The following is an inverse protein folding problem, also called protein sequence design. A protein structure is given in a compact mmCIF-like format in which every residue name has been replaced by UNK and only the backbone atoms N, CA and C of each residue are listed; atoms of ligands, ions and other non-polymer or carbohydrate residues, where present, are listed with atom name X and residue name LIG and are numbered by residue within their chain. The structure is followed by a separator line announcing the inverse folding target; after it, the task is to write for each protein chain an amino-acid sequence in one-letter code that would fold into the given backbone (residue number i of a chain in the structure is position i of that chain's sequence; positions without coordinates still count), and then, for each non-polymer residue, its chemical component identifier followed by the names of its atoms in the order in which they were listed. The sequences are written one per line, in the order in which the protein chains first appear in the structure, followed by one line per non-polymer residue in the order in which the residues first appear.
data_IF_437529904823
#
_entry.id   IF_437529904823
#
_cell.length_a   1.000
_cell.length_b   1.000
_cell.length_c   1.000
_cell.angle_alpha   90.00
_cell.angle_beta   90.00
_cell.angle_gamma   90.00
#
_symmetry.space_group_name_H-M   'P 1'
#
loop_
_entity.id
_entity.type
_entity.pdbx_description
1 polymer ?
#
# COMPACT_ATOMS: atom_id res chain seq x y z
N UNK A 1 -7.49 0.37 16.22
CA UNK A 1 -7.30 1.44 15.12
C UNK A 1 -5.85 0.82 14.94
N UNK A 2 -5.07 0.43 13.40
CA UNK A 2 -3.73 0.11 13.04
C UNK A 2 -2.73 1.18 13.89
N UNK A 3 -3.51 2.16 14.19
CA UNK A 3 -2.08 2.79 15.30
C UNK A 3 -1.67 2.28 16.72
N UNK A 4 -3.08 1.85 16.88
CA UNK A 4 -2.73 1.57 18.76
C UNK A 4 -2.38 0.00 18.51
N UNK A 5 -2.92 -1.13 17.46
CA UNK A 5 -1.91 -2.32 17.35
C UNK A 5 -0.62 -2.56 17.00
N UNK A 6 0.01 -1.16 16.38
CA UNK A 6 1.16 -0.82 16.10
C UNK A 6 2.58 -0.34 17.36
N UNK A 7 1.29 0.18 18.32
CA UNK A 7 2.17 0.33 19.21
C UNK A 7 2.21 -0.13 20.49
N UNK A 8 1.48 -1.06 20.39
CA UNK A 8 1.22 -2.52 21.25
C UNK A 8 1.96 -3.70 20.57
N UNK A 9 2.12 -3.57 19.69
CA UNK A 9 3.05 -4.54 18.69
C UNK A 9 4.30 -5.19 18.06
N UNK A 10 4.29 -3.50 17.70
CA UNK A 10 5.78 -3.88 16.64
C UNK A 10 6.57 -2.46 17.66
N UNK A 11 6.09 -1.39 18.36
CA UNK A 11 7.09 -0.05 18.83
C UNK A 11 7.39 -1.08 20.19
N UNK A 12 8.09 -2.34 20.71
CA UNK A 12 8.14 -2.73 21.79
C UNK A 12 9.57 -3.54 21.58
N UNK A 13 10.23 -3.89 22.87
CA UNK A 13 12.08 -4.42 22.41
C UNK A 13 12.75 -3.21 21.98
N UNK A 14 13.31 -3.88 21.31
CA UNK A 14 14.43 -3.21 20.42
C UNK A 14 14.21 -2.34 19.23
N UNK A 15 12.23 -2.45 19.12
CA UNK A 15 11.50 -0.89 18.16
C UNK A 15 11.26 -0.12 18.80
N UNK A 16 11.51 -0.11 20.42
CA UNK A 16 10.81 0.85 21.15
C UNK A 16 11.02 2.46 21.21
N UNK A 17 12.41 2.46 20.70
CA UNK A 17 12.69 3.56 20.66
C UNK A 17 12.74 4.55 18.92
N UNK A 18 11.81 3.68 18.13
CA UNK A 18 11.52 3.90 16.94
C UNK A 18 10.14 5.55 17.41
N UNK A 19 10.35 5.92 16.51
CA UNK A 19 9.14 7.28 16.28
C UNK A 19 8.56 6.57 15.13
N UNK A 20 6.91 6.88 16.19
CA UNK A 20 6.04 6.14 15.09
C UNK A 20 5.51 7.92 14.65
N UNK A 21 5.29 7.94 13.25
CA UNK A 21 4.85 9.03 12.26
C UNK A 21 3.37 8.80 11.56
N UNK A 22 2.21 8.82 11.90
CA UNK A 22 1.24 8.90 11.14
C UNK A 22 1.13 9.26 9.74
N UNK A 23 0.25 8.65 9.11
CA UNK A 23 0.36 9.20 7.52
C UNK A 23 0.01 10.67 7.29
N UNK A 24 -0.97 10.70 8.12
CA UNK A 24 -1.58 12.46 7.97
C UNK A 24 -0.44 13.11 8.50
N UNK A 25 0.79 12.93 9.60
CA UNK A 25 1.48 13.75 10.00
C UNK A 25 2.79 13.70 8.74
N UNK A 26 2.91 13.13 7.96
CA UNK A 26 4.24 12.68 6.97
C UNK A 26 4.12 13.70 6.15
N UNK A 27 5.34 14.61 5.32
CA UNK A 27 5.10 15.81 4.57
C UNK A 27 5.22 14.46 3.48
N UNK A 28 4.52 14.83 2.17
CA UNK A 28 4.32 14.33 0.96
C UNK A 28 5.91 14.76 -0.06
N UNK A 29 6.22 16.07 0.42
CA UNK A 29 7.71 15.92 -0.01
C UNK A 29 9.19 15.18 0.18
N UNK A 30 8.77 14.40 1.50
CA UNK A 30 10.05 13.28 2.04
C UNK A 30 9.53 11.95 1.60
N UNK A 31 10.35 11.07 0.87
CA UNK A 31 9.85 9.97 0.36
C UNK A 31 10.84 9.06 1.74
N UNK A 32 9.99 8.01 1.97
CA UNK A 32 10.63 6.68 2.68
C UNK A 32 11.59 6.06 2.18
N UNK A 33 12.89 5.10 3.44
CA UNK A 33 13.45 4.46 2.06
C UNK A 33 12.93 3.32 1.70
N UNK A 34 12.18 2.84 2.24
CA UNK A 34 11.27 1.16 2.41
C UNK A 34 9.97 1.17 2.74
N UNK A 35 9.05 0.56 1.85
CA UNK A 35 7.42 0.19 1.88
C UNK A 35 7.37 -1.39 1.99
N UNK A 36 6.52 -1.78 3.13
CA UNK A 36 6.07 -2.51 3.04
C UNK A 36 4.63 -2.77 3.06
N UNK A 37 4.52 -3.67 2.00
CA UNK A 37 2.75 -3.39 1.18
C UNK A 37 1.81 -4.62 1.69
N UNK A 38 0.66 -4.83 2.47
CA UNK A 38 -0.03 -5.94 1.84
C UNK A 38 -0.51 -5.93 0.84
N UNK A 39 -1.91 -6.98 0.45
CA UNK A 39 -2.62 -6.61 -0.28
C UNK A 39 -4.22 -6.89 -0.17
N UNK A 40 -5.65 -6.19 -0.31
CA UNK A 40 -6.36 -7.67 -0.12
C UNK A 40 -7.01 -7.94 -0.66
N UNK A 41 -7.95 -8.73 -0.56
CA UNK A 41 -8.74 -9.71 -1.26
C UNK A 41 -9.57 -8.77 -2.45
N UNK A 42 -9.46 -7.87 -2.73
CA UNK A 42 -9.88 -6.98 -3.72
C UNK A 42 -8.93 -5.94 -4.88
N UNK A 43 -7.54 -6.40 -4.64
CA UNK A 43 -6.47 -5.81 -5.05
C UNK A 43 -6.08 -4.76 -4.62
N UNK A 44 -6.73 -4.43 -3.16
CA UNK A 44 -5.89 -2.64 -3.45
C UNK A 44 -4.62 -3.44 -2.45
N UNK A 45 -3.90 -2.05 -2.67
CA UNK A 45 -2.62 -1.74 -1.90
C UNK A 45 -2.59 -0.42 -1.18
N UNK A 46 -2.06 -0.17 0.35
CA UNK A 46 -2.20 0.73 0.98
C UNK A 46 -3.78 1.17 1.27
N UNK A 47 -4.37 2.61 0.60
CA UNK A 47 -5.67 2.78 0.70
C UNK A 47 -6.00 3.18 -0.64
N UNK A 48 -5.54 2.27 -1.35
CA UNK A 48 -5.44 2.55 -2.89
C UNK A 48 -7.16 1.65 -3.54
N UNK A 49 -7.86 1.81 -3.98
CA UNK A 49 -8.97 1.08 -3.85
C UNK A 49 -9.68 1.43 -5.70
N UNK A 50 -9.76 -0.61 -6.02
CA UNK A 50 -10.71 -0.43 -7.15
C UNK A 50 -11.57 0.53 -7.64
N UNK A 51 -12.12 1.34 -6.75
CA UNK A 51 -12.92 2.36 -7.09
C UNK A 51 -12.71 3.71 -7.30
N UNK A 52 -11.21 3.58 -7.35
CA UNK A 52 -10.40 4.82 -7.80
C UNK A 52 -10.10 4.63 -9.09
N UNK A 53 -9.87 3.17 -9.67
CA UNK A 53 -9.08 2.90 -11.02
C UNK A 53 -9.68 4.11 -11.76
N UNK A 54 -9.10 4.68 -13.36
CA UNK A 54 -9.85 5.85 -13.26
C UNK A 54 -10.14 7.19 -13.05
N UNK A 55 -9.94 7.18 -11.94
CA UNK A 55 -10.28 8.96 -11.32
C UNK A 55 -9.08 9.87 -11.04
N UNK A 56 -9.32 10.44 -11.33
CA UNK A 56 -7.94 11.63 -10.82
C UNK A 56 -6.46 10.90 -11.02
N UNK A 57 -5.62 11.38 -10.36
CA UNK A 57 -4.06 10.97 -10.53
C UNK A 57 -3.86 10.09 -9.58
N UNK A 58 -4.50 9.28 -9.10
CA UNK A 58 -4.22 8.32 -7.52
C UNK A 58 -3.28 7.15 -8.06
N UNK A 59 -3.44 6.53 -9.32
CA UNK A 59 -3.08 5.81 -9.68
C UNK A 59 -2.21 6.43 -11.06
N UNK A 60 -1.75 7.39 -11.47
CA UNK A 60 -1.35 8.03 -12.40
C UNK A 60 0.32 7.73 -12.23
N UNK A 61 1.15 7.08 -12.28
CA UNK A 61 2.76 7.05 -11.84
C UNK A 61 3.07 8.17 -12.39
N UNK A 62 3.26 8.82 -13.15
CA UNK A 62 3.79 10.17 -13.62
C UNK A 62 3.31 11.53 -13.04
N UNK A 63 2.10 11.33 -12.38
CA UNK A 63 2.02 12.61 -11.80
C UNK A 63 2.99 12.98 -10.07
N UNK A 64 2.73 13.89 -9.71
CA UNK A 64 3.05 14.68 -8.51
C UNK A 64 3.06 13.79 -7.09
N UNK A 65 4.35 12.56 -7.12
CA UNK A 65 3.79 12.42 -5.88
C UNK A 65 3.47 12.85 -4.75
N UNK A 66 2.10 12.28 -4.06
CA UNK A 66 1.45 12.83 -2.94
C UNK A 66 0.53 12.03 -1.90
N UNK A 67 0.85 12.31 -0.98
CA UNK A 67 -0.52 12.05 0.46
C UNK A 67 -1.66 12.37 -0.10
N UNK A 68 -3.08 11.58 -0.26
CA UNK A 68 -4.24 12.05 -0.34
C UNK A 68 -5.15 10.55 0.65
N UNK A 69 -6.65 12.42 1.18
CA UNK A 69 -7.57 11.74 1.20
C UNK A 69 -8.58 10.81 0.19
N UNK A 70 -8.68 9.48 0.60
CA UNK A 70 -10.14 9.18 -0.51
C UNK A 70 -11.40 9.10 -0.05
N UNK A 71 -12.22 9.06 -0.88
CA UNK A 71 -13.78 8.57 -0.39
C UNK A 71 -13.99 7.40 0.85
N UNK A 72 -15.08 7.35 1.13
CA UNK A 72 -15.66 6.12 1.81
C UNK A 72 -15.12 4.98 1.47
N UNK A 73 -14.09 4.35 1.60
CA UNK A 73 -13.74 3.16 0.94
C UNK A 73 -13.20 1.74 1.81
N UNK A 74 -13.31 0.40 1.46
CA UNK A 74 -13.09 -0.24 2.48
C UNK A 74 -14.18 -1.16 3.48
N UNK A 75 -13.50 -2.07 4.21
CA UNK A 75 -14.59 -3.02 4.64
C UNK A 75 -14.00 -2.72 6.13
N UNK A 76 -14.79 -1.50 7.27
CA UNK A 76 -15.85 -0.96 7.25
C UNK A 76 -15.32 -0.05 6.50
N UNK A 77 -16.58 0.77 5.67
CA UNK A 77 -16.29 2.07 4.85
C UNK A 77 -16.23 2.84 5.51
N UNK A 78 -15.35 3.76 5.43
CA UNK A 78 -14.88 5.16 5.58
C UNK A 78 -13.54 5.54 4.78
N UNK A 79 -13.89 7.35 5.32
CA UNK A 79 -12.76 7.99 4.45
C UNK A 79 -11.23 7.11 4.90
N UNK A 80 -10.06 7.09 4.20
CA UNK A 80 -8.61 7.03 4.56
C UNK A 80 -7.71 8.18 3.95
N UNK A 81 -6.69 7.74 4.60
CA UNK A 81 -5.40 8.57 3.95
C UNK A 81 -4.54 7.90 3.32
N UNK A 82 -3.97 7.81 2.47
CA UNK A 82 -3.28 7.28 1.56
C UNK A 82 -2.30 7.84 0.13
N UNK A 83 -0.46 7.24 0.74
CA UNK A 83 0.02 7.88 -0.60
C UNK A 83 -0.66 6.98 -1.77
N UNK A 84 -0.32 8.27 -2.97
CA UNK A 84 -0.44 7.75 -4.38
C UNK A 84 0.36 6.93 -4.71
N UNK A 85 0.04 6.12 -6.11
CA UNK A 85 1.24 4.96 -6.66
C UNK A 85 2.14 5.93 -7.38
N UNK A 86 2.19 7.23 -7.68
CA UNK A 86 3.62 7.87 -8.07
C UNK A 86 4.44 8.39 -6.96
N UNK A 87 3.73 7.89 -5.49
CA UNK A 87 5.00 8.58 -4.13
C UNK A 87 5.21 6.98 -3.96
N UNK A 88 4.55 5.81 -3.63
CA UNK A 88 5.04 4.79 -3.71
C UNK A 88 5.94 4.22 -4.54
N UNK A 89 5.90 4.75 -5.52
CA UNK A 89 6.59 4.22 -7.01
C UNK A 89 8.02 4.89 -6.83
N UNK A 90 8.63 6.24 -5.77
CA UNK A 90 9.49 6.75 -5.35
C UNK A 90 10.46 6.06 -4.63
N UNK A 91 9.53 5.36 -3.49
CA UNK A 91 10.46 4.64 -2.82
C UNK A 91 11.14 3.33 -3.06
N UNK A 92 12.52 3.44 -2.60
CA UNK A 92 13.63 2.75 -3.52
C UNK A 92 13.55 1.54 -3.42
N UNK A 93 13.07 1.04 -1.90
CA UNK A 93 13.21 -0.39 -1.54
C UNK A 93 11.39 -0.75 -1.45
N UNK A 94 10.75 -1.57 -2.29
CA UNK A 94 9.66 -1.86 -2.08
C UNK A 94 9.01 -3.22 -1.92
N UNK A 95 8.07 -3.76 -1.10
CA UNK A 95 8.07 -5.48 -0.79
C UNK A 95 6.87 -5.19 -0.43
N UNK A 96 5.99 -6.21 -1.47
CA UNK A 96 4.35 -6.88 -1.00
C UNK A 96 4.65 -8.13 -0.27
N UNK A 97 3.78 -8.00 0.27
CA UNK A 97 3.48 -9.13 1.61
C UNK A 97 2.28 -9.99 0.94
N UNK A 98 2.37 -10.94 0.67
CA UNK A 98 1.12 -12.21 0.10
C UNK A 98 1.02 -13.00 1.03
N UNK A 99 0.18 -13.49 1.60
CA UNK A 99 -0.01 -14.74 2.38
C UNK A 99 -1.49 -14.93 2.20
N UNK A 100 -1.66 -16.67 2.47
CA UNK A 100 -2.90 -17.02 2.32
C UNK A 100 -3.21 -17.55 0.91
N UNK A 101 -4.12 -18.58 0.38
CA UNK A 101 -4.27 -19.15 -0.79
C UNK A 101 -4.97 -18.23 -1.59
N UNK A 102 -5.86 -17.02 -0.79
CA UNK A 102 -7.26 -16.38 -1.18
C UNK A 102 -6.36 -15.60 -2.09
N UNK A 103 -5.53 -14.80 -0.82
CA UNK A 103 -4.19 -13.55 -1.88
C UNK A 103 -3.65 -14.14 -2.66
N UNK A 104 -3.11 -15.32 -2.85
CA UNK A 104 -2.22 -15.47 -3.83
C UNK A 104 -3.21 -16.02 -5.39
N UNK A 105 -4.11 -16.33 -4.93
CA UNK A 105 -4.76 -16.18 -6.82
C UNK A 105 -5.52 -14.71 -6.67
N UNK A 106 -5.57 -13.72 -5.90
CA UNK A 106 -5.70 -12.72 -6.29
C UNK A 106 -4.73 -11.81 -6.93
N UNK A 107 -3.48 -12.38 -6.39
CA UNK A 107 -1.93 -11.77 -6.98
C UNK A 107 -1.82 -12.72 -8.28
N UNK A 108 -1.97 -14.00 -8.67
CA UNK A 108 -2.12 -14.22 -9.99
C UNK A 108 -2.94 -14.17 -10.72
N UNK A 109 -3.85 -13.58 -10.53
CA UNK A 109 -4.75 -13.09 -11.38
C UNK A 109 -4.56 -11.78 -11.78
N UNK A 110 -3.95 -10.42 -11.06
CA UNK A 110 -3.43 -9.72 -11.52
C UNK A 110 -2.15 -9.72 -12.39
N UNK A 111 -1.18 -11.14 -12.30
CA UNK A 111 -0.10 -11.33 -13.05
C UNK A 111 -0.83 -11.56 -14.36
N UNK A 112 -1.59 -12.51 -14.51
CA UNK A 112 -2.92 -12.32 -15.44
C UNK A 112 -3.23 -11.28 -16.67
N UNK A 113 -3.16 -10.43 -15.93
CA UNK A 113 -3.64 -8.88 -16.21
C UNK A 113 -5.05 -8.26 -15.88
N UNK A 114 -5.41 -9.10 -14.86
CA UNK A 114 -6.81 -8.71 -13.77
C UNK A 114 -6.49 -7.09 -13.42
N UNK A 115 -7.61 -5.69 -14.02
CA UNK A 115 -7.03 -5.01 -13.69
C UNK A 115 -7.51 -4.16 -12.10
N UNK A 116 -6.50 -4.04 -11.42
CA UNK A 116 -6.56 -4.28 -9.75
C UNK A 116 -5.48 -3.33 -9.85
N UNK A 117 -5.68 -2.65 -8.62
CA UNK A 117 -4.51 -1.77 -7.49
C UNK A 117 -3.54 -2.02 -7.84
N UNK A 118 -3.14 -3.57 -6.80
CA UNK A 118 -1.85 -4.63 -7.39
C UNK A 118 -1.02 -4.41 -8.35
N UNK A 119 -1.98 -4.60 -10.14
CA UNK A 119 -1.48 -4.87 -10.96
C UNK A 119 -0.81 -3.59 -11.94
N UNK A 120 -1.46 -2.53 -11.12
CA UNK A 120 -0.94 -0.90 -11.67
C UNK A 120 0.72 -0.95 -10.66
N UNK A 121 0.83 -1.37 -9.76
CA UNK A 121 1.95 -1.46 -8.45
C UNK A 121 2.75 -2.19 -9.92
N UNK A 122 2.84 -3.32 -9.90
CA UNK A 122 3.07 -4.73 -10.88
C UNK A 122 3.87 -4.37 -11.97
N UNK A 123 3.16 -3.33 -12.49
CA UNK A 123 3.18 -3.30 -13.94
C UNK A 123 4.84 -1.87 -13.74
N UNK A 124 5.29 -1.49 -12.90
CA UNK A 124 6.31 -0.40 -12.34
C UNK A 124 7.57 -1.83 -12.03
N UNK A 125 8.77 -1.77 -12.32
CA UNK A 125 9.68 -2.23 -11.90
C UNK A 125 10.03 -1.77 -10.49
N UNK A 126 10.53 -2.93 -9.49
CA UNK A 126 11.22 -2.78 -8.51
C UNK A 126 10.72 -3.21 -7.23
N UNK A 127 9.41 -3.55 -7.40
CA UNK A 127 8.43 -4.11 -6.87
C UNK A 127 9.09 -5.52 -5.83
N UNK A 128 9.58 -5.78 -5.15
CA UNK A 128 9.76 -7.41 -4.56
C UNK A 128 8.49 -7.93 -4.17
N UNK A 129 8.19 -9.89 -4.69
CA UNK A 129 6.85 -9.97 -3.22
C UNK A 129 7.90 -11.02 -3.11
N UNK A 130 6.70 -10.98 -1.79
CA UNK A 130 6.68 -11.93 -0.55
C UNK A 130 5.70 -13.06 -0.19
N UNK A 131 6.05 -14.34 -0.48
CA UNK A 131 4.64 -15.08 -0.15
C UNK A 131 5.22 -16.39 0.46
N UNK A 132 4.16 -16.98 1.33
CA UNK A 132 4.58 -18.22 2.02
C UNK A 132 5.09 -19.20 0.90
N UNK A 133 5.80 -19.99 1.64
CA UNK A 133 6.05 -21.47 1.16
C UNK A 133 5.88 -22.55 1.53
N UNK A 134 4.45 -22.70 0.92
CA UNK A 134 4.63 -24.37 1.68
C UNK A 134 5.46 -25.65 1.62
#
# INVERSE_FOLDING_TARGET
SNQRMIAETLLTNRAAAAEFIPLQDWQDDRIPDIAVLGMGLDGHIASLFPSMLGQGDAFDPTAKPAIITTGPEGNPRHERITMTLAMILEIPVRVLMVFGDEKMAVLEAAQAGADMPVTRLLAQDGTSIVTERV
#
